data_IF_932659321111
#
_entry.id   IF_932659321111
#
_cell.length_a   1.000
_cell.length_b   1.000
_cell.length_c   1.000
_cell.angle_alpha   90.00
_cell.angle_beta   90.00
_cell.angle_gamma   90.00
#
_symmetry.space_group_name_H-M   'P 1'
#
loop_
_entity.id
_entity.type
_entity.pdbx_description
1 polymer ?
#
# COMPACT_ATOMS: atom_id res chain seq x y z
N UNK A 1 6.39 2.44 3.96
CA UNK A 1 6.53 3.89 3.51
C UNK A 1 7.78 3.84 3.28
N UNK A 2 8.50 3.98 2.40
CA UNK A 2 10.10 4.41 2.25
C UNK A 2 10.64 5.56 3.06
N UNK A 3 10.05 6.64 3.47
CA UNK A 3 9.88 7.86 4.14
C UNK A 3 8.94 8.16 5.40
N UNK A 4 8.79 7.35 6.34
CA UNK A 4 7.48 7.29 7.39
C UNK A 4 7.84 8.91 8.35
N UNK A 5 8.89 9.75 8.49
CA UNK A 5 9.42 10.55 9.03
C UNK A 5 8.48 12.07 8.50
N UNK A 6 7.82 11.63 6.85
CA UNK A 6 6.64 12.40 6.42
C UNK A 6 5.82 12.60 7.13
N UNK A 7 5.29 11.55 7.33
CA UNK A 7 4.33 11.50 7.88
C UNK A 7 3.96 11.56 9.54
N UNK A 8 2.37 12.26 9.86
CA UNK A 8 2.07 11.48 11.16
C UNK A 8 0.80 11.65 11.31
N UNK A 9 0.05 11.06 12.53
CA UNK A 9 -0.54 10.37 13.29
C UNK A 9 -1.77 11.76 13.45
N UNK A 10 -2.95 11.85 13.19
CA UNK A 10 -3.65 13.05 13.79
C UNK A 10 -5.01 12.87 14.41
N UNK A 11 -5.97 13.26 15.19
CA UNK A 11 -7.26 12.75 15.50
C UNK A 11 -7.87 13.35 14.43
N UNK A 12 -9.57 12.58 14.25
CA UNK A 12 -10.25 13.09 13.07
C UNK A 12 -11.34 14.62 13.73
N UNK A 13 -11.16 15.76 13.39
CA UNK A 13 -11.55 16.58 13.17
C UNK A 13 -13.22 16.87 13.22
N UNK A 14 -14.12 17.69 13.82
CA UNK A 14 -14.96 17.96 13.38
C UNK A 14 -15.15 19.53 13.44
N UNK A 15 -16.89 20.11 12.77
CA UNK A 15 -16.59 20.69 12.61
C UNK A 15 -16.98 22.07 13.45
N UNK A 16 -16.79 21.33 15.10
CA UNK A 16 -16.56 22.95 16.10
C UNK A 16 -15.55 22.59 16.49
N UNK A 17 -13.76 22.01 16.15
CA UNK A 17 -12.74 22.43 16.02
C UNK A 17 -12.57 23.17 15.58
N UNK A 18 -12.70 23.58 14.58
CA UNK A 18 -12.73 24.64 14.17
C UNK A 18 -12.93 25.90 14.73
N UNK A 19 -14.13 26.03 15.50
CA UNK A 19 -14.52 27.47 16.40
C UNK A 19 -13.82 27.36 17.29
N UNK A 20 -13.61 26.49 18.28
CA UNK A 20 -12.92 26.18 19.86
C UNK A 20 -11.67 25.24 19.67
N UNK A 21 -11.18 25.98 20.75
CA UNK A 21 -9.46 25.09 21.17
C UNK A 21 -10.01 23.81 21.74
N UNK A 22 -9.19 23.01 21.73
CA UNK A 22 -9.64 21.79 22.16
C UNK A 22 -10.31 21.68 23.95
N UNK A 23 -9.56 22.73 24.69
CA UNK A 23 -9.80 22.98 25.52
C UNK A 23 -11.15 23.40 26.18
N UNK A 24 -11.56 24.23 25.20
CA UNK A 24 -12.79 25.45 24.39
C UNK A 24 -14.15 24.30 24.65
N UNK A 25 -14.04 23.24 23.92
CA UNK A 25 -15.34 22.52 23.92
C UNK A 25 -16.38 22.71 24.44
N UNK A 26 -17.53 22.63 23.44
CA UNK A 26 -18.99 22.59 25.09
C UNK A 26 -19.05 21.37 24.90
N UNK A 27 -18.86 21.08 26.15
CA UNK A 27 -18.69 19.45 26.96
C UNK A 27 -17.57 19.17 27.74
N UNK A 28 -16.58 19.72 27.61
CA UNK A 28 -14.95 19.37 27.95
C UNK A 28 -15.54 19.89 29.44
N UNK A 29 -15.57 20.78 29.68
CA UNK A 29 -16.23 21.40 31.71
C UNK A 29 -17.14 20.37 32.16
N UNK A 30 -18.03 19.70 31.30
CA UNK A 30 -19.46 18.76 32.10
C UNK A 30 -18.32 17.75 32.45
N UNK A 31 -17.43 17.01 31.35
CA UNK A 31 -16.26 16.00 31.89
C UNK A 31 -15.72 16.69 33.22
N UNK A 32 -14.74 17.48 32.78
CA UNK A 32 -14.00 17.93 34.30
C UNK A 32 -14.76 17.96 35.19
N UNK A 33 -15.67 18.67 35.20
CA UNK A 33 -16.98 18.83 36.75
C UNK A 33 -17.51 17.59 37.03
N UNK A 34 -17.52 16.90 36.21
CA UNK A 34 -18.13 15.47 36.88
C UNK A 34 -16.75 14.30 37.49
N UNK A 35 -15.55 14.47 36.86
CA UNK A 35 -14.54 13.94 37.82
C UNK A 35 -14.37 14.48 38.90
N UNK A 36 -14.61 15.88 38.52
CA UNK A 36 -14.27 16.77 39.90
C UNK A 36 -15.48 16.16 41.53
N UNK A 37 -16.54 15.75 41.04
CA UNK A 37 -17.71 16.07 41.55
C UNK A 37 -17.91 14.57 42.01
N UNK A 38 -17.17 13.76 41.94
CA UNK A 38 -17.14 12.20 42.16
C UNK A 38 -16.01 11.98 43.28
N UNK A 39 -15.13 12.98 44.38
CA UNK A 39 -14.24 12.41 44.86
C UNK A 39 -14.86 11.92 46.41
N UNK A 40 -15.21 10.68 46.41
CA UNK A 40 -15.58 9.73 47.18
C UNK A 40 -14.65 8.30 46.82
N UNK A 41 -13.59 8.28 47.69
CA UNK A 41 -12.78 7.39 48.14
C UNK A 41 -11.67 6.63 46.51
N UNK A 42 -10.83 6.74 46.46
CA UNK A 42 -9.60 6.24 45.75
C UNK A 42 -7.78 6.87 45.97
N UNK A 43 -7.47 6.18 45.96
CA UNK A 43 -5.90 6.99 46.31
C UNK A 43 -5.35 7.79 44.92
N UNK A 44 -4.46 8.18 45.28
CA UNK A 44 -3.48 9.85 44.49
C UNK A 44 -3.94 9.61 43.10
N UNK A 45 -3.92 8.65 41.78
CA UNK A 45 -3.19 8.17 40.64
C UNK A 45 -4.21 7.71 39.83
N UNK A 46 -5.38 7.56 39.57
CA UNK A 46 -6.23 6.50 38.46
C UNK A 46 -7.90 7.48 38.10
N UNK A 47 -7.32 8.63 38.11
CA UNK A 47 -8.93 9.46 37.61
C UNK A 47 -8.91 10.34 36.47
N UNK A 48 -6.85 10.84 36.85
CA UNK A 48 -6.92 12.19 35.60
C UNK A 48 -6.83 11.33 34.15
N UNK A 49 -7.52 11.93 33.07
CA UNK A 49 -7.18 11.63 31.47
C UNK A 49 -6.11 12.56 31.65
N UNK A 50 -5.27 12.20 30.57
CA UNK A 50 -3.89 12.99 30.45
C UNK A 50 -4.52 14.30 30.07
N UNK A 51 -3.64 15.37 30.21
CA UNK A 51 -3.76 16.59 29.41
C UNK A 51 -3.62 16.53 28.37
N UNK A 52 -4.60 16.82 27.39
CA UNK A 52 -4.76 16.88 25.73
C UNK A 52 -2.94 17.60 25.52
N UNK A 53 -1.95 16.78 24.93
CA UNK A 53 -1.09 17.20 24.72
C UNK A 53 -0.87 18.77 23.78
N UNK A 54 -2.45 18.71 22.60
CA UNK A 54 -2.56 19.63 21.81
C UNK A 54 -3.27 21.24 22.30
N UNK A 55 -3.16 21.26 23.37
CA UNK A 55 -3.77 22.60 24.46
C UNK A 55 -2.25 23.42 24.06
N UNK A 56 -2.53 24.30 23.15
CA UNK A 56 -1.97 25.57 23.23
C UNK A 56 -2.64 26.04 24.21
N UNK A 57 -1.96 26.30 25.39
CA UNK A 57 -1.66 27.20 26.29
C UNK A 57 -1.34 28.39 26.45
N UNK A 58 -1.88 29.36 26.10
CA UNK A 58 -1.65 30.99 25.97
C UNK A 58 -1.02 31.06 27.17
N UNK A 59 0.45 30.97 27.35
CA UNK A 59 0.98 31.37 27.95
C UNK A 59 1.44 33.06 27.63
N UNK A 60 -0.10 33.67 28.58
CA UNK A 60 -0.11 35.67 27.90
C UNK A 60 0.43 35.71 25.95
N UNK A 61 -0.75 35.98 25.51
CA UNK A 61 -0.91 36.51 24.37
C UNK A 61 -0.23 37.46 24.76
N UNK A 62 0.70 38.22 23.69
CA UNK A 62 1.25 39.80 23.65
C UNK A 62 0.26 40.70 23.36
N UNK A 63 -0.34 41.69 24.07
CA UNK A 63 -1.36 42.26 23.27
C UNK A 63 -0.79 43.14 22.46
N UNK A 64 -1.40 42.80 21.54
CA UNK A 64 -1.02 43.64 19.93
C UNK A 64 -0.32 44.71 19.94
N UNK A 65 1.04 44.26 19.28
CA UNK A 65 1.92 45.42 19.16
C UNK A 65 1.85 45.96 17.47
N UNK A 66 1.29 46.79 17.81
CA UNK A 66 1.07 47.86 16.11
C UNK A 66 2.77 48.61 16.67
N UNK A 67 3.82 48.01 15.92
CA UNK A 67 4.74 48.98 15.75
C UNK A 67 5.88 48.16 16.08
N UNK A 68 7.17 48.48 15.52
CA UNK A 68 8.92 49.22 15.26
C UNK A 68 9.26 47.76 15.60
N UNK A 69 9.94 47.34 14.22
CA UNK A 69 11.64 46.73 14.35
C UNK A 69 12.49 47.28 15.25
N UNK A 70 13.06 46.87 16.46
CA UNK A 70 14.08 46.24 17.11
C UNK A 70 13.67 46.20 18.49
N UNK A 71 14.99 45.36 19.11
CA UNK A 71 15.03 44.83 20.42
C UNK A 71 14.20 43.56 20.94
N UNK A 72 15.06 42.46 20.39
CA UNK A 72 15.21 41.33 21.68
C UNK A 72 15.56 40.45 21.63
N UNK A 73 16.44 39.27 22.05
CA UNK A 73 17.11 38.42 22.08
C UNK A 73 16.34 37.10 22.43
N UNK A 74 15.51 36.83 22.16
CA UNK A 74 14.92 35.49 22.60
C UNK A 74 14.30 34.68 21.20
N UNK A 75 14.60 32.96 21.51
CA UNK A 75 14.49 32.32 19.99
C UNK A 75 13.33 31.85 20.66
N UNK A 76 12.04 32.35 19.45
CA UNK A 76 10.62 31.99 19.62
C UNK A 76 10.73 30.48 19.50
N UNK A 77 10.32 29.69 20.20
CA UNK A 77 10.04 28.34 20.35
C UNK A 77 8.65 28.10 20.20
N UNK A 78 7.78 27.75 19.50
CA UNK A 78 6.44 26.98 19.23
C UNK A 78 6.52 25.73 19.58
N UNK A 79 7.08 25.04 20.67
CA UNK A 79 7.03 23.69 21.09
C UNK A 79 5.80 23.28 22.10
N UNK A 80 5.02 22.30 22.12
CA UNK A 80 4.26 21.71 23.26
C UNK A 80 5.10 21.65 24.55
N UNK A 81 4.51 22.12 25.19
CA UNK A 81 5.23 22.04 26.80
C UNK A 81 4.73 20.55 27.45
N UNK A 82 5.67 20.04 27.44
CA UNK A 82 5.81 18.77 28.06
C UNK A 82 6.01 19.21 29.82
N UNK A 83 5.34 18.60 30.59
CA UNK A 83 5.27 18.72 32.14
C UNK A 83 6.71 18.16 32.89
N UNK A 84 7.62 19.03 33.21
CA UNK A 84 8.73 18.36 34.01
C UNK A 84 8.23 18.13 34.82
N UNK A 85 8.63 16.52 35.04
CA UNK A 85 8.56 15.69 36.04
C UNK A 85 9.49 14.18 36.13
N UNK A 86 10.73 15.08 36.80
CA UNK A 86 12.09 14.17 36.62
C UNK A 86 11.50 13.09 37.23
N UNK A 87 11.12 11.88 36.57
CA UNK A 87 11.28 10.31 37.18
C UNK A 87 11.65 9.15 35.42
N UNK A 88 13.24 9.04 35.97
CA UNK A 88 13.92 7.93 35.34
C UNK A 88 13.37 6.92 35.28
N UNK A 89 11.91 6.25 34.54
CA UNK A 89 11.65 4.50 35.11
C UNK A 89 11.39 4.38 33.14
N UNK A 90 12.72 3.24 32.68
CA UNK A 90 12.33 2.61 31.52
C UNK A 90 11.63 1.25 32.69
N UNK A 91 10.28 0.72 32.33
CA UNK A 91 10.00 -0.87 31.68
C UNK A 91 10.38 -1.32 30.72
N UNK A 92 11.48 -2.11 30.75
CA UNK A 92 11.74 -3.63 30.45
C UNK A 92 10.62 -4.48 30.65
N UNK A 93 9.51 -4.63 29.76
CA UNK A 93 9.02 -5.91 30.07
C UNK A 93 8.63 -6.39 28.93
N UNK A 94 9.04 -7.80 28.53
CA UNK A 94 8.75 -8.60 27.28
C UNK A 94 7.23 -9.73 28.04
N UNK A 95 6.59 -9.67 26.87
CA UNK A 95 5.28 -10.32 27.64
C UNK A 95 5.69 -12.13 27.21
N UNK A 96 6.05 -12.52 28.40
CA UNK A 96 5.49 -13.85 28.46
C UNK A 96 4.62 -14.06 28.92
N UNK A 97 3.48 -14.55 27.83
CA UNK A 97 2.45 -15.16 27.98
C UNK A 97 1.54 -15.79 26.89
N UNK A 98 1.28 -17.36 27.25
CA UNK A 98 0.72 -17.96 26.04
C UNK A 98 -0.81 -17.90 26.42
N UNK A 99 -1.81 -17.22 25.44
CA UNK A 99 -2.81 -16.90 25.29
C UNK A 99 -3.48 -17.70 23.67
N UNK A 100 -3.72 -18.73 23.42
CA UNK A 100 -4.61 -19.15 22.74
C UNK A 100 -5.92 -18.80 21.80
N UNK A 101 -5.49 -17.76 20.24
CA UNK A 101 -6.85 -17.79 19.82
C UNK A 101 -7.82 -18.90 19.13
N UNK A 102 -8.39 -19.49 19.95
CA UNK A 102 -9.80 -20.45 18.85
C UNK A 102 -10.51 -19.69 18.11
N UNK A 103 -9.56 -20.27 16.61
CA UNK A 103 -11.35 -20.09 15.46
C UNK A 103 -12.03 -20.90 15.48
N UNK A 104 -13.05 -20.13 15.60
CA UNK A 104 -13.97 -21.21 15.31
C UNK A 104 -14.50 -21.49 13.83
N UNK A 105 -14.80 -22.97 13.64
CA UNK A 105 -14.58 -23.44 12.35
C UNK A 105 -16.24 -23.53 12.24
N UNK A 106 -16.57 -23.20 10.67
CA UNK A 106 -18.11 -23.34 10.50
C UNK A 106 -17.92 -23.78 9.19
N UNK A 107 -18.15 -25.22 8.59
CA UNK A 107 -18.54 -25.72 7.57
C UNK A 107 -18.97 -24.89 5.96
N UNK A 108 -18.39 -24.71 5.58
CA UNK A 108 -18.57 -24.53 3.62
C UNK A 108 -19.62 -25.47 3.10
N UNK A 109 -20.66 -24.91 2.61
CA UNK A 109 -21.76 -26.30 1.91
C UNK A 109 -20.90 -25.21 0.15
N UNK A 110 -20.89 -26.45 -0.38
CA UNK A 110 -20.20 -26.36 -1.97
C UNK A 110 -21.63 -25.61 -2.73
N UNK A 111 -20.85 -24.40 -4.01
CA UNK A 111 -21.43 -24.63 -5.22
C UNK A 111 -21.23 -23.12 -6.19
N UNK A 112 -19.97 -24.03 -6.73
CA UNK A 112 -20.23 -24.08 -8.44
C UNK A 112 -20.15 -22.32 -8.72
N UNK A 113 -19.19 -22.11 -10.01
CA UNK A 113 -18.89 -20.95 -10.67
C UNK A 113 -20.38 -20.47 -11.53
N UNK A 114 -20.11 -19.27 -11.93
CA UNK A 114 -20.71 -18.49 -12.54
C UNK A 114 -20.28 -17.11 -12.60
N UNK A 115 -19.74 -16.70 -13.31
CA UNK A 115 -19.33 -15.28 -13.98
C UNK A 115 -20.56 -14.48 -14.70
N UNK A 116 -20.61 -13.21 -13.84
CA UNK A 116 -22.02 -12.33 -14.23
C UNK A 116 -21.37 -10.89 -14.40
N UNK A 117 -21.07 -10.33 -15.13
CA UNK A 117 -20.85 -8.78 -14.80
C UNK A 117 -22.03 -7.86 -15.08
N UNK A 118 -22.55 -7.24 -14.43
CA UNK A 118 -23.19 -5.88 -13.78
C UNK A 118 -23.80 -6.66 -12.44
N UNK A 119 -23.28 -6.04 -11.35
CA UNK A 119 -24.00 -5.63 -10.48
C UNK A 119 -23.17 -4.94 -9.15
N UNK A 120 -24.09 -3.17 -8.74
CA UNK A 120 -23.31 -2.13 -8.22
C UNK A 120 -23.83 -1.96 -6.97
N UNK A 121 -23.06 -2.92 -6.00
CA UNK A 121 -23.49 -2.62 -4.19
C UNK A 121 -22.53 -3.19 -3.86
N UNK A 122 -21.47 -1.64 -2.76
CA UNK A 122 -20.71 -1.90 -2.43
C UNK A 122 -20.88 -3.11 -1.23
N UNK A 123 -19.98 -4.17 -1.17
CA UNK A 123 -19.89 -4.98 -0.26
C UNK A 123 -18.16 -5.74 -0.24
N UNK A 124 -17.76 -4.78 0.44
CA UNK A 124 -16.02 -5.53 0.50
C UNK A 124 -16.15 -6.51 1.20
N UNK A 125 -15.35 -7.88 0.90
CA UNK A 125 -15.69 -9.22 1.07
C UNK A 125 -14.52 -9.35 1.72
N UNK A 126 -13.97 -10.24 2.78
CA UNK A 126 -12.69 -10.04 3.42
C UNK A 126 -11.60 -10.49 2.68
N UNK A 127 -11.97 -11.56 1.61
CA UNK A 127 -11.03 -12.07 0.82
C UNK A 127 -10.28 -11.37 -0.09
N UNK A 128 -10.81 -9.84 -0.15
CA UNK A 128 -10.31 -9.06 -1.08
C UNK A 128 -8.50 -8.22 -0.15
N UNK A 129 -8.89 -8.54 0.92
CA UNK A 129 -8.14 -8.02 2.24
C UNK A 129 -6.82 -8.41 2.32
N UNK A 130 -6.17 -9.21 1.57
CA UNK A 130 -4.79 -10.73 1.89
C UNK A 130 -3.93 -10.42 0.65
N UNK A 131 -4.39 -9.55 -0.71
CA UNK A 131 -3.58 -9.91 -1.65
C UNK A 131 -3.05 -8.59 -2.62
N UNK A 132 -3.72 -7.17 -2.21
CA UNK A 132 -4.44 -6.39 -2.98
C UNK A 132 -4.12 -4.61 -1.84
N UNK A 133 -3.23 -4.62 -0.92
CA UNK A 133 -3.51 -3.52 -0.37
C UNK A 133 -2.71 -2.46 -1.09
N UNK A 134 -1.83 -2.72 -1.66
CA UNK A 134 -0.59 -1.92 -1.97
C UNK A 134 -0.73 -1.17 -3.64
N UNK A 135 -1.71 -2.81 -4.50
CA UNK A 135 -2.21 -1.99 -5.39
C UNK A 135 -3.90 -1.20 -5.24
N UNK A 136 -4.52 -1.22 -4.29
CA UNK A 136 -5.38 -0.60 -3.63
C UNK A 136 -5.32 0.97 -3.09
N UNK A 137 -4.37 1.12 -2.97
CA UNK A 137 -3.57 2.31 -2.63
C UNK A 137 -2.60 3.15 -3.05
N UNK A 138 -2.33 2.47 -4.24
CA UNK A 138 -1.59 3.57 -5.60
C UNK A 138 -2.74 3.94 -6.46
N UNK A 139 -4.12 3.80 -6.34
CA UNK A 139 -4.58 4.41 -7.63
C UNK A 139 -5.79 5.12 -6.90
N UNK A 140 -6.11 6.29 -7.61
CA UNK A 140 -6.89 7.10 -6.65
C UNK A 140 -8.48 6.90 -6.68
N UNK A 141 -9.34 6.57 -5.89
CA UNK A 141 -10.46 6.70 -6.05
C UNK A 141 -11.46 7.49 -7.50
N UNK A 142 -12.24 7.11 -7.63
CA UNK A 142 -13.06 7.90 -8.28
C UNK A 142 -13.87 8.70 -8.61
N UNK A 143 -14.23 8.15 -6.95
CA UNK A 143 -15.29 9.19 -6.66
C UNK A 143 -15.11 9.36 -4.88
N UNK A 144 -15.37 10.35 -4.20
CA UNK A 144 -15.11 10.14 -2.45
C UNK A 144 -16.54 9.48 -1.84
N UNK A 145 -16.47 8.69 -0.96
CA UNK A 145 -17.51 8.47 -0.15
C UNK A 145 -18.66 8.97 0.06
N UNK A 146 -19.91 9.03 0.19
CA UNK A 146 -20.66 9.48 0.79
C UNK A 146 -20.71 10.39 2.24
N UNK A 147 -20.04 9.35 3.27
CA UNK A 147 -19.82 9.71 4.46
C UNK A 147 -18.52 10.51 4.57
N UNK A 148 -17.27 10.41 3.25
CA UNK A 148 -16.33 11.19 2.95
C UNK A 148 -16.44 13.12 3.01
N UNK A 149 -17.57 12.71 2.31
CA UNK A 149 -17.90 14.10 1.58
C UNK A 149 -18.98 14.81 3.12
N UNK A 150 -19.95 14.28 3.49
CA UNK A 150 -20.44 14.47 5.08
C UNK A 150 -19.43 15.02 6.02
N UNK A 151 -17.96 14.46 6.69
CA UNK A 151 -17.04 14.56 7.29
C UNK A 151 -15.96 15.88 6.51
N UNK A 152 -16.14 16.30 5.54
CA UNK A 152 -15.44 17.17 5.06
C UNK A 152 -15.51 18.77 6.16
N UNK A 153 -14.11 19.01 6.12
CA UNK A 153 -14.30 20.58 6.93
C UNK A 153 -13.94 21.83 5.62
N UNK A 154 -14.46 22.39 6.20
CA UNK A 154 -13.96 23.76 4.93
C UNK A 154 -13.90 24.84 6.11
N UNK A 155 -12.33 24.93 6.45
CA UNK A 155 -11.77 26.43 6.93
C UNK A 155 -11.47 27.55 6.08
N UNK A 156 -12.47 28.73 6.55
CA UNK A 156 -13.07 29.71 5.56
C UNK A 156 -12.42 30.90 6.10
N UNK A 157 -11.60 31.25 7.39
CA UNK A 157 -10.64 32.05 7.61
C UNK A 157 -9.42 31.61 8.24
N UNK A 158 -8.27 32.20 8.29
CA UNK A 158 -6.83 32.41 8.34
C UNK A 158 -7.00 31.33 9.86
N UNK A 159 -7.63 31.78 10.86
CA UNK A 159 -8.11 31.12 12.16
C UNK A 159 -8.18 29.78 12.29
N UNK A 160 -9.17 29.76 11.56
CA UNK A 160 -9.89 28.47 11.22
C UNK A 160 -8.97 27.11 10.70
N UNK A 161 -7.83 27.51 9.39
CA UNK A 161 -7.26 26.86 8.99
C UNK A 161 -6.21 26.53 9.66
N UNK A 162 -5.65 27.55 10.75
CA UNK A 162 -4.70 27.26 11.77
C UNK A 162 -5.11 26.32 12.85
N UNK A 163 -5.96 26.03 13.34
CA UNK A 163 -6.81 25.36 13.88
C UNK A 163 -7.26 23.67 13.24
N UNK A 164 -7.25 23.78 12.57
CA UNK A 164 -7.01 22.17 11.62
C UNK A 164 -5.40 21.49 12.43
N UNK A 165 -4.31 22.47 12.71
CA UNK A 165 -2.94 22.02 13.43
C UNK A 165 -2.89 21.43 14.76
N UNK A 166 -4.41 21.64 15.43
CA UNK A 166 -4.47 21.15 16.99
C UNK A 166 -4.64 19.58 17.06
N UNK A 167 -5.07 19.01 15.70
CA UNK A 167 -5.50 17.87 15.28
C UNK A 167 -3.80 16.88 15.84
N UNK A 168 -2.84 17.16 15.65
CA UNK A 168 -1.71 16.22 15.03
C UNK A 168 -1.35 15.80 16.78
N UNK A 169 -1.06 14.46 16.63
CA UNK A 169 -0.11 14.01 18.08
C UNK A 169 0.93 14.32 18.32
N UNK A 170 1.78 14.12 19.23
CA UNK A 170 2.74 14.16 19.63
C UNK A 170 3.98 12.72 19.23
N UNK A 171 4.65 12.82 18.55
CA UNK A 171 5.61 11.85 18.16
C UNK A 171 6.58 11.43 19.04
N UNK A 172 6.61 12.32 20.03
CA UNK A 172 7.54 11.55 21.11
C UNK A 172 7.04 11.17 22.47
N UNK A 173 5.41 10.62 22.10
CA UNK A 173 4.58 10.10 22.99
C UNK A 173 4.06 9.20 22.32
N UNK A 174 3.74 8.31 23.48
CA UNK A 174 3.06 7.13 23.25
C UNK A 174 1.37 7.19 22.70
N UNK A 175 1.22 6.72 21.66
CA UNK A 175 -0.62 6.45 21.69
C UNK A 175 -1.26 6.67 22.75
N UNK A 176 -1.02 5.97 23.67
CA UNK A 176 -1.96 5.14 24.54
C UNK A 176 -1.74 7.16 25.99
N UNK A 177 -0.55 7.46 25.86
CA UNK A 177 -0.26 8.61 26.96
C UNK A 177 -0.99 9.51 25.97
N UNK A 178 -1.44 9.52 25.27
CA UNK A 178 -2.35 11.04 24.08
C UNK A 178 -3.36 10.61 24.27
N UNK A 179 -4.41 9.77 25.30
CA UNK A 179 -6.08 9.44 25.48
C UNK A 179 -6.49 8.45 24.06
N UNK A 180 -6.03 8.19 23.41
CA UNK A 180 -6.37 7.43 22.42
C UNK A 180 -6.20 5.72 22.92
N UNK A 181 -7.81 5.22 22.36
CA UNK A 181 -8.08 4.02 23.45
C UNK A 181 -8.02 2.85 21.94
N UNK A 182 -8.81 1.37 22.52
CA UNK A 182 -8.66 0.78 21.34
C UNK A 182 -9.75 1.23 20.33
N UNK A 183 -9.87 1.15 19.32
CA UNK A 183 -11.09 0.73 18.20
C UNK A 183 -11.33 2.28 17.99
N UNK A 184 -10.43 3.36 18.64
CA UNK A 184 -10.45 4.89 18.26
C UNK A 184 -9.74 4.92 16.42
N UNK A 185 -10.61 5.78 15.95
CA UNK A 185 -10.46 6.43 14.42
C UNK A 185 -8.97 7.25 14.66
N UNK A 186 -8.12 7.11 13.68
CA UNK A 186 -6.84 8.43 13.51
C UNK A 186 -6.72 8.35 12.17
N UNK A 187 -6.02 9.63 11.84
CA UNK A 187 -5.77 9.79 10.46
C UNK A 187 -4.63 9.69 10.06
N UNK A 188 -3.88 9.62 9.64
CA UNK A 188 -2.48 9.14 8.74
C UNK A 188 -2.55 10.19 7.78
N UNK A 189 -1.39 10.92 7.93
CA UNK A 189 -1.31 12.37 7.08
C UNK A 189 0.50 13.03 7.01
N UNK A 190 0.73 13.58 5.67
CA UNK A 190 1.58 13.61 5.44
C UNK A 190 1.82 15.61 6.19
N UNK A 191 2.76 15.35 7.19
CA UNK A 191 2.87 16.64 8.02
C UNK A 191 3.62 17.54 7.56
N UNK A 192 4.86 17.18 7.11
CA UNK A 192 5.65 17.84 7.05
C UNK A 192 5.96 17.90 5.42
N UNK A 193 5.97 18.99 4.22
CA UNK A 193 5.92 18.97 3.19
C UNK A 193 7.13 19.85 2.60
N UNK A 194 8.13 18.75 2.79
CA UNK A 194 9.51 18.01 2.37
C UNK A 194 9.62 16.99 1.95
N UNK A 195 9.16 16.72 0.24
CA UNK A 195 9.16 15.61 0.19
C UNK A 195 10.85 14.81 -0.83
N UNK A 196 11.39 13.79 -0.16
CA UNK A 196 13.05 13.58 -0.36
C UNK A 196 12.80 12.07 -1.67
N UNK A 197 13.29 12.37 -2.73
CA UNK A 197 13.40 11.48 -3.46
C UNK A 197 12.23 10.67 -3.91
N UNK A 198 11.12 11.71 -4.09
CA UNK A 198 10.20 11.28 -4.64
C UNK A 198 10.13 10.55 -6.38
N UNK A 199 10.10 8.70 -6.30
CA UNK A 199 10.44 8.76 -7.28
C UNK A 199 9.06 7.83 -8.00
N UNK A 200 8.75 7.98 -9.21
CA UNK A 200 7.56 7.40 -10.15
C UNK A 200 7.71 5.76 -9.98
N UNK A 201 8.99 5.32 -10.21
CA UNK A 201 8.76 3.32 -10.46
C UNK A 201 8.65 2.83 -8.91
N UNK A 202 9.20 3.06 -8.50
CA UNK A 202 9.16 2.74 -6.85
C UNK A 202 7.90 3.43 -5.98
N UNK A 203 7.63 4.65 -6.24
CA UNK A 203 6.63 5.11 -5.16
C UNK A 203 5.44 5.59 -5.09
N UNK A 204 5.00 4.34 -6.16
CA UNK A 204 3.07 4.76 -6.72
C UNK A 204 2.21 5.17 -5.48
N UNK A 205 2.50 4.60 -4.42
CA UNK A 205 1.51 4.44 -3.36
C UNK A 205 1.55 5.41 -3.03
N UNK A 206 2.92 6.45 -2.33
CA UNK A 206 3.51 7.65 -1.21
C UNK A 206 2.69 8.52 -2.80
N UNK A 207 2.89 8.47 -3.85
CA UNK A 207 2.70 9.61 -4.73
C UNK A 207 1.51 9.86 -4.54
N UNK A 208 0.81 8.60 -5.19
CA UNK A 208 -1.10 8.84 -4.74
C UNK A 208 -1.42 9.10 -3.62
N UNK A 209 -0.86 8.85 -2.44
CA UNK A 209 -1.56 9.00 -1.41
C UNK A 209 -1.12 11.03 -0.93
N UNK A 210 0.10 11.48 -1.54
CA UNK A 210 0.16 12.93 -1.25
C UNK A 210 -0.64 13.48 -2.28
N UNK A 211 -0.76 13.14 -3.98
CA UNK A 211 -1.94 13.46 -4.76
C UNK A 211 -3.05 13.75 -3.93
N UNK A 212 -3.73 12.55 -3.48
CA UNK A 212 -4.71 12.46 -2.99
C UNK A 212 -4.86 13.88 -1.84
N UNK A 213 -4.05 13.32 -0.75
CA UNK A 213 -4.05 14.37 0.22
C UNK A 213 -4.07 16.03 -0.27
N UNK A 214 -3.50 16.40 -1.07
CA UNK A 214 -3.05 17.85 -1.48
C UNK A 214 -4.84 18.27 -2.69
N UNK A 215 -5.40 17.36 -3.00
CA UNK A 215 -6.51 17.25 -4.05
C UNK A 215 -7.46 17.70 -2.90
N UNK A 216 -7.72 16.83 -1.77
CA UNK A 216 -9.12 17.46 -1.05
C UNK A 216 -7.97 18.39 0.13
N UNK A 217 -7.21 18.79 0.31
CA UNK A 217 -6.81 20.27 0.44
C UNK A 217 -7.19 21.76 -0.38
N UNK A 218 -7.19 21.07 -1.71
CA UNK A 218 -7.66 22.14 -2.45
C UNK A 218 -9.22 22.43 -2.57
N UNK A 219 -9.63 21.44 -2.82
CA UNK A 219 -10.80 20.95 -2.85
C UNK A 219 -12.01 21.95 -1.60
N UNK A 220 -11.43 21.75 -0.40
CA UNK A 220 -11.88 22.30 1.07
C UNK A 220 -11.46 23.01 0.95
N UNK A 221 -10.90 24.12 -0.02
CA UNK A 221 -10.39 25.40 0.20
C UNK A 221 -9.61 25.57 1.87
N UNK A 222 -8.47 24.19 1.81
CA UNK A 222 -7.68 24.68 2.85
C UNK A 222 -6.10 25.08 2.86
N UNK A 223 -6.13 24.85 1.35
CA UNK A 223 -5.26 25.62 0.51
C UNK A 223 -5.88 26.87 -0.34
N UNK A 224 -5.18 27.97 -0.82
CA UNK A 224 -6.07 28.54 -2.00
C UNK A 224 -5.07 28.43 -3.51
N UNK A 225 -5.94 28.78 -4.23
CA UNK A 225 -4.91 29.23 -5.58
C UNK A 225 -5.90 29.97 -6.13
N UNK A 226 -5.02 30.04 -7.72
CA UNK A 226 -5.85 30.88 -8.69
C UNK A 226 -6.83 30.43 -9.32
N UNK A 227 -7.61 31.27 -10.16
CA UNK A 227 -8.82 30.55 -10.92
C UNK A 227 -7.93 29.82 -12.45
N UNK A 228 -7.02 30.08 -12.61
CA UNK A 228 -6.37 29.87 -14.30
C UNK A 228 -5.61 27.82 -13.29
N UNK A 229 -5.15 28.00 -12.16
CA UNK A 229 -4.28 27.24 -11.54
C UNK A 229 -5.46 25.99 -11.32
N UNK A 230 -6.34 26.10 -10.18
CA UNK A 230 -7.58 25.50 -10.40
C UNK A 230 -8.35 24.89 -11.66
N UNK A 231 -8.53 25.47 -12.59
CA UNK A 231 -8.93 24.82 -13.90
C UNK A 231 -7.63 23.43 -14.44
N UNK A 232 -6.48 24.48 -14.59
CA UNK A 232 -5.64 22.99 -14.52
C UNK A 232 -5.56 21.91 -13.22
N UNK A 233 -5.64 22.17 -12.11
CA UNK A 233 -6.16 21.04 -11.17
C UNK A 233 -7.28 20.00 -11.40
N UNK A 234 -8.40 20.80 -11.98
CA UNK A 234 -9.80 20.23 -12.39
C UNK A 234 -9.02 19.21 -13.46
N UNK A 235 -8.32 19.81 -14.64
CA UNK A 235 -7.53 18.88 -15.44
C UNK A 235 -7.30 17.93 -15.99
N UNK A 236 -6.21 18.18 -14.51
CA UNK A 236 -5.12 17.37 -14.06
C UNK A 236 -5.98 16.64 -13.43
N UNK A 237 -6.98 16.26 -12.65
CA UNK A 237 -7.62 15.57 -11.74
C UNK A 237 -8.63 14.54 -12.49
N UNK A 238 -9.22 15.10 -13.89
CA UNK A 238 -9.80 14.45 -15.18
C UNK A 238 -8.71 13.13 -15.61
N UNK A 239 -7.63 13.71 -15.94
CA UNK A 239 -6.89 12.95 -16.48
C UNK A 239 -5.86 11.59 -15.76
N UNK A 240 -5.67 12.20 -14.34
CA UNK A 240 -5.53 10.89 -13.73
C UNK A 240 -7.31 9.80 -13.31
N UNK A 241 -7.81 10.65 -13.53
CA UNK A 241 -9.22 9.47 -13.41
C UNK A 241 -9.38 8.58 -14.45
N UNK A 242 -9.43 9.41 -15.86
CA UNK A 242 -9.28 8.68 -17.10
C UNK A 242 -8.21 7.16 -17.34
N UNK A 243 -7.22 7.61 -16.87
CA UNK A 243 -5.82 7.23 -16.63
C UNK A 243 -6.18 5.97 -15.28
N UNK A 244 -6.88 6.12 -14.55
CA UNK A 244 -6.62 5.24 -13.40
C UNK A 244 -6.86 4.05 -14.07
N UNK A 245 -7.96 3.58 -14.71
CA UNK A 245 -8.51 2.37 -15.51
C UNK A 245 -7.42 1.83 -16.39
N UNK A 246 -6.46 2.47 -16.77
CA UNK A 246 -5.74 1.97 -18.26
C UNK A 246 -4.35 1.72 -17.61
N UNK A 247 -3.43 0.72 -17.88
CA UNK A 247 -2.35 0.51 -17.25
C UNK A 247 -1.64 1.58 -18.20
N UNK A 248 -0.27 2.18 -17.53
CA UNK A 248 0.37 2.92 -17.65
C UNK A 248 1.56 2.44 -18.65
N UNK A 249 1.94 3.12 -20.06
CA UNK A 249 3.11 2.47 -20.05
C UNK A 249 4.27 2.68 -19.65
N UNK A 250 5.13 1.62 -19.45
CA UNK A 250 6.30 1.75 -18.60
C UNK A 250 7.45 2.69 -19.11
N UNK A 251 7.48 3.43 -18.33
CA UNK A 251 8.28 4.79 -18.49
C UNK A 251 9.79 4.63 -18.64
N UNK A 252 10.20 3.61 -19.58
CA UNK A 252 11.62 3.23 -20.14
C UNK A 252 12.23 4.32 -20.76
N UNK A 253 13.19 4.77 -20.19
CA UNK A 253 13.70 6.14 -20.75
C UNK A 253 14.85 5.13 -21.72
N UNK A 254 14.25 4.14 -22.45
CA UNK A 254 15.18 4.08 -23.56
C UNK A 254 14.19 3.33 -24.33
N UNK A 255 14.86 3.56 -25.94
CA UNK A 255 14.15 3.31 -26.89
C UNK A 255 14.52 2.04 -27.93
N UNK A 256 13.66 1.12 -27.01
CA UNK A 256 13.45 -0.07 -27.48
C UNK A 256 12.21 -0.74 -27.90
N UNK A 257 11.36 0.15 -28.08
CA UNK A 257 10.07 -0.14 -28.63
C UNK A 257 9.97 -1.23 -30.17
N UNK A 258 11.26 -0.93 -30.74
CA UNK A 258 11.43 -0.77 -32.57
C UNK A 258 11.88 -2.68 -32.38
N UNK A 259 12.83 -3.03 -31.15
CA UNK A 259 13.35 -4.36 -31.27
C UNK A 259 13.00 -5.63 -30.84
N UNK A 260 12.17 -5.87 -30.35
CA UNK A 260 11.23 -7.18 -30.12
C UNK A 260 10.34 -7.39 -30.54
N UNK A 261 9.72 -6.82 -31.70
CA UNK A 261 8.97 -7.21 -33.20
C UNK A 261 10.29 -7.78 -34.33
N UNK A 262 11.37 -7.69 -34.26
CA UNK A 262 12.30 -8.19 -34.73
C UNK A 262 12.80 -9.05 -34.65
N UNK A 263 13.05 -9.39 -33.01
CA UNK A 263 13.24 -10.12 -32.41
C UNK A 263 12.67 -11.63 -32.54
N UNK A 264 11.50 -11.26 -32.07
CA UNK A 264 9.95 -12.23 -32.74
C UNK A 264 10.21 -12.56 -34.18
N UNK A 265 10.72 -11.42 -34.86
CA UNK A 265 10.72 -12.27 -36.46
C UNK A 265 11.44 -12.97 -36.75
N UNK A 266 12.46 -12.79 -36.01
CA UNK A 266 14.32 -13.68 -36.67
C UNK A 266 13.74 -14.53 -35.54
N UNK A 267 13.05 -14.45 -34.40
CA UNK A 267 12.74 -16.27 -33.41
C UNK A 267 11.84 -16.79 -34.43
N UNK A 268 10.58 -16.30 -35.25
CA UNK A 268 9.44 -17.21 -36.03
C UNK A 268 10.34 -17.55 -37.21
N UNK A 269 11.09 -16.82 -37.99
CA UNK A 269 11.47 -17.43 -38.84
C UNK A 269 13.13 -18.37 -38.44
N UNK A 270 13.70 -18.15 -37.49
CA UNK A 270 14.59 -19.55 -37.15
C UNK A 270 13.55 -20.59 -36.96
N UNK A 271 12.48 -20.47 -36.19
CA UNK A 271 11.84 -21.86 -35.89
C UNK A 271 10.95 -22.39 -37.46
N UNK A 272 11.37 -21.48 -38.37
CA UNK A 272 10.20 -21.88 -39.77
C UNK A 272 11.77 -22.31 -40.72
N UNK A 273 12.61 -22.08 -40.53
CA UNK A 273 13.81 -22.41 -41.49
C UNK A 273 14.58 -23.90 -40.88
N UNK A 274 14.03 -24.08 -39.52
CA UNK A 274 14.96 -25.05 -38.66
C UNK A 274 13.84 -26.10 -38.66
N UNK A 275 12.85 -26.26 -39.71
CA UNK A 275 12.47 -27.57 -39.83
C UNK A 275 13.32 -28.71 -40.25
N UNK A 276 13.15 -29.39 -39.59
CA UNK A 276 13.82 -31.53 -39.53
C UNK A 276 15.47 -31.18 -39.84
N UNK A 277 15.74 -30.70 -38.98
CA UNK A 277 17.09 -31.11 -38.46
C UNK A 277 17.28 -32.67 -37.13
N UNK A 278 16.48 -33.59 -37.79
CA UNK A 278 16.56 -34.49 -36.57
C UNK A 278 18.23 -34.84 -36.38
N UNK A 279 19.16 -34.18 -35.35
CA UNK A 279 20.03 -34.73 -35.13
C UNK A 279 20.42 -33.81 -33.78
N UNK A 280 19.95 -34.67 -32.65
CA UNK A 280 21.17 -35.44 -31.27
C UNK A 280 19.96 -36.25 -30.52
N UNK A 281 20.60 -36.72 -29.72
CA UNK A 281 19.98 -38.14 -28.96
C UNK A 281 19.49 -37.78 -27.55
N UNK A 282 18.20 -37.72 -27.90
CA UNK A 282 17.13 -37.44 -26.55
C UNK A 282 17.70 -39.00 -25.81
N UNK A 283 18.17 -39.42 -24.60
CA UNK A 283 18.44 -40.48 -24.09
C UNK A 283 16.88 -40.34 -23.23
N UNK A 284 15.74 -40.95 -23.86
CA UNK A 284 14.89 -41.30 -23.13
C UNK A 284 14.54 -41.67 -21.70
N UNK A 285 15.98 -41.55 -21.39
CA UNK A 285 15.69 -42.03 -19.67
C UNK A 285 16.85 -40.90 -18.50
N UNK A 286 16.71 -40.11 -18.67
CA UNK A 286 16.67 -38.71 -18.22
C UNK A 286 15.69 -38.30 -17.52
N UNK A 287 15.45 -38.33 -16.12
CA UNK A 287 14.14 -37.20 -15.72
C UNK A 287 14.53 -35.76 -15.94
N UNK A 288 13.12 -34.98 -16.15
CA UNK A 288 13.62 -33.29 -16.13
C UNK A 288 13.73 -32.95 -15.38
N UNK A 289 14.44 -31.79 -15.10
CA UNK A 289 15.09 -30.89 -14.19
C UNK A 289 14.86 -29.66 -14.50
N UNK A 290 14.20 -28.65 -13.65
CA UNK A 290 14.51 -27.28 -13.88
C UNK A 290 15.05 -26.64 -13.09
N UNK A 291 15.92 -25.68 -13.39
CA UNK A 291 17.63 -24.89 -12.57
C UNK A 291 17.64 -23.66 -12.81
N UNK A 292 17.70 -22.78 -11.71
CA UNK A 292 17.79 -21.34 -12.55
C UNK A 292 18.28 -20.62 -10.94
N UNK A 293 19.11 -19.03 -10.87
CA UNK A 293 19.16 -18.20 -9.92
C UNK A 293 18.13 -17.73 -9.66
N UNK A 294 17.04 -18.06 -8.72
CA UNK A 294 15.95 -17.62 -8.25
C UNK A 294 15.95 -16.49 -6.85
N UNK A 295 15.37 -15.79 -6.64
CA UNK A 295 15.14 -14.98 -5.20
C UNK A 295 14.41 -15.49 -4.19
N UNK A 296 15.02 -15.97 -3.07
CA UNK A 296 13.82 -17.00 -2.16
C UNK A 296 13.70 -16.09 -0.87
N UNK A 297 12.62 -15.91 -0.33
CA UNK A 297 11.89 -15.68 0.77
C UNK A 297 11.26 -16.38 1.79
N UNK A 298 11.49 -17.13 3.53
CA UNK A 298 10.83 -17.49 4.13
C UNK A 298 10.31 -16.58 5.36
N UNK A 299 9.22 -16.22 5.53
CA UNK A 299 9.06 -15.02 6.10
C UNK A 299 8.97 -15.92 7.81
N UNK A 300 9.57 -15.26 8.37
CA UNK A 300 9.81 -15.50 9.84
C UNK A 300 9.04 -14.49 10.94
N UNK A 301 8.52 -14.92 11.75
CA UNK A 301 7.93 -13.52 12.87
C UNK A 301 9.29 -12.88 13.30
N UNK A 302 8.99 -11.55 13.57
CA UNK A 302 9.78 -11.05 13.97
C UNK A 302 11.26 -10.61 13.10
N UNK A 303 11.58 -11.04 11.87
CA UNK A 303 12.96 -10.80 11.52
C UNK A 303 12.80 -9.75 9.92
N UNK A 304 13.74 -9.09 9.37
CA UNK A 304 13.72 -8.52 8.17
C UNK A 304 13.62 -9.20 6.96
N UNK A 305 12.09 -9.20 6.30
CA UNK A 305 12.14 -9.61 5.11
C UNK A 305 12.77 -9.08 4.07
N UNK A 306 14.15 -10.08 3.66
CA UNK A 306 15.08 -9.65 2.47
C UNK A 306 14.68 -11.02 1.81
N UNK A 307 14.56 -10.74 0.16
CA UNK A 307 14.49 -11.97 -0.79
C UNK A 307 16.56 -12.07 -0.63
N UNK A 308 16.97 -13.61 -0.73
CA UNK A 308 17.80 -14.18 -1.04
C UNK A 308 18.07 -14.79 -2.41
N UNK A 309 19.02 -14.59 -3.51
CA UNK A 309 19.06 -15.55 -4.19
C UNK A 309 19.52 -16.95 -4.14
N UNK A 310 19.22 -17.77 -4.21
CA UNK A 310 19.83 -19.15 -4.27
C UNK A 310 19.71 -19.69 -5.77
N UNK A 311 20.82 -20.85 -6.01
CA UNK A 311 20.43 -21.75 -7.23
C UNK A 311 19.57 -23.37 -7.11
N UNK A 312 18.15 -22.68 -7.61
CA UNK A 312 17.09 -23.77 -7.59
C UNK A 312 16.97 -24.75 -8.43
N UNK A 313 16.97 -25.55 -7.99
CA UNK A 313 17.05 -27.02 -9.02
C UNK A 313 14.65 -27.56 -8.33
N UNK A 314 14.43 -28.41 -9.24
CA UNK A 314 13.22 -28.30 -9.31
C UNK A 314 13.03 -29.97 -9.92
N UNK A 315 13.16 -30.84 -9.17
CA UNK A 315 13.12 -32.79 -9.85
C UNK A 315 12.04 -33.44 -9.25
N UNK A 316 10.94 -33.93 -10.16
CA UNK A 316 10.31 -34.78 -9.79
C UNK A 316 9.03 -33.63 -9.15
N UNK A 317 9.14 -33.92 -7.98
CA UNK A 317 7.80 -32.97 -6.72
C UNK A 317 8.64 -32.32 -6.30
N UNK A 318 10.22 -32.10 -5.58
CA UNK A 318 10.68 -31.52 -5.34
C UNK A 318 11.31 -30.16 -5.39
N UNK A 319 11.30 -29.00 -4.55
CA UNK A 319 12.06 -27.97 -5.00
C UNK A 319 13.16 -28.03 -4.13
N UNK A 320 14.56 -27.60 -4.53
CA UNK A 320 15.66 -27.70 -3.56
C UNK A 320 16.37 -26.26 -4.05
N UNK A 321 17.10 -26.16 -2.69
CA UNK A 321 17.16 -24.66 -3.30
C UNK A 321 19.10 -24.89 -2.52
N UNK A 322 20.22 -24.29 -3.63
CA UNK A 322 21.22 -24.59 -2.70
C UNK A 322 22.02 -23.17 -2.81
N UNK A 323 23.46 -22.51 -2.10
CA UNK A 323 23.62 -20.75 -2.03
C UNK A 323 24.18 -20.94 -3.81
N UNK A 324 24.91 -21.70 -4.05
CA UNK A 324 25.45 -21.75 -5.20
C UNK A 324 25.14 -22.69 -6.14
N UNK A 325 25.21 -23.19 -7.31
CA UNK A 325 25.44 -23.90 -8.39
C UNK A 325 26.32 -25.10 -8.67
N UNK A 326 27.67 -24.66 -7.80
CA UNK A 326 28.62 -25.78 -7.61
C UNK A 326 28.02 -26.75 -6.31
N UNK A 327 27.81 -26.00 -5.55
CA UNK A 327 26.86 -26.73 -4.19
C UNK A 327 26.10 -27.80 -4.80
N UNK A 328 25.10 -27.35 -5.90
CA UNK A 328 24.11 -28.17 -6.21
C UNK A 328 24.66 -29.38 -7.00
N UNK A 329 26.05 -29.12 -7.79
CA UNK A 329 26.32 -30.25 -9.06
C UNK A 329 27.41 -31.39 -8.12
N UNK A 330 28.03 -30.86 -6.61
CA UNK A 330 28.55 -31.77 -5.97
C UNK A 330 27.95 -32.08 -4.99
N UNK A 331 26.25 -32.31 -4.63
CA UNK A 331 25.50 -32.94 -4.11
C UNK A 331 25.87 -32.49 -2.64
N UNK A 332 26.59 -31.07 -2.19
CA UNK A 332 26.35 -31.15 -1.40
C UNK A 332 24.69 -30.58 0.06
N UNK A 333 24.68 -30.43 0.83
CA UNK A 333 23.23 -30.40 1.36
C UNK A 333 22.81 -29.33 1.21
N UNK A 334 21.90 -29.74 0.98
CA UNK A 334 20.87 -28.06 0.21
C UNK A 334 20.16 -26.89 1.44
N UNK A 335 20.17 -25.79 1.25
CA UNK A 335 19.92 -24.89 2.28
C UNK A 335 18.54 -24.90 2.54
N UNK A 336 17.70 -25.56 1.64
CA UNK A 336 16.01 -25.77 1.72
C UNK A 336 15.90 -26.45 0.66
N UNK A 337 15.22 -28.06 1.11
CA UNK A 337 14.36 -29.00 0.77
C UNK A 337 13.13 -28.86 1.01
N UNK A 338 11.98 -29.09 -0.25
CA UNK A 338 10.16 -28.40 -0.19
C UNK A 338 9.86 -29.31 -1.17
N UNK A 339 8.94 -30.16 0.02
CA UNK A 339 7.93 -30.82 -1.51
C UNK A 339 6.82 -30.10 -1.96
N UNK A 340 6.48 -29.78 -3.52
CA UNK A 340 5.71 -29.62 -3.73
C UNK A 340 4.45 -29.98 -3.60
N UNK A 341 4.15 -31.61 -3.30
CA UNK A 341 2.92 -32.08 -3.44
C UNK A 341 2.06 -32.10 -2.52
N UNK A 342 0.70 -30.91 -3.15
CA UNK A 342 -0.05 -30.67 -2.29
C UNK A 342 -0.37 -29.10 -1.71
N UNK A 343 0.74 -28.22 -2.22
CA UNK A 343 1.20 -27.16 -1.69
C UNK A 343 -0.56 -26.23 -2.89
N UNK A 344 -0.66 -24.75 -2.15
CA UNK A 344 -1.03 -23.86 -2.71
C UNK A 344 0.00 -22.91 -3.30
N UNK A 345 -0.20 -22.95 -4.41
CA UNK A 345 0.37 -21.79 -5.37
C UNK A 345 -0.24 -20.51 -5.79
N UNK A 346 0.00 -19.08 -5.76
CA UNK A 346 -0.60 -18.25 -5.70
C UNK A 346 0.36 -17.14 -6.95
N UNK A 347 -0.11 -16.32 -7.96
CA UNK A 347 0.54 -15.45 -8.37
C UNK A 347 0.54 -14.47 -7.87
N UNK A 348 1.94 -13.82 -7.86
CA UNK A 348 2.12 -12.75 -7.13
C UNK A 348 2.37 -11.53 -8.15
N UNK A 349 2.21 -11.35 -9.55
CA UNK A 349 2.35 -10.95 -10.68
C UNK A 349 2.36 -9.23 -10.89
N UNK A 350 2.92 -7.91 -11.17
CA UNK A 350 2.84 -6.85 -11.27
C UNK A 350 3.78 -6.54 -12.77
N UNK A 351 3.51 -6.78 -13.82
CA UNK A 351 3.89 -6.53 -15.12
C UNK A 351 4.76 -5.31 -14.97
N UNK A 352 3.62 -3.88 -14.65
CA UNK A 352 4.46 -3.26 -15.18
C UNK A 352 5.35 -2.38 -14.01
N UNK A 353 5.70 -3.42 -12.84
CA UNK A 353 6.96 -3.67 -11.75
C UNK A 353 7.64 -4.39 -12.21
N UNK A 354 7.81 -5.00 -13.14
CA UNK A 354 8.77 -6.35 -13.38
C UNK A 354 8.76 -7.24 -12.30
N UNK A 355 7.35 -7.17 -11.70
CA UNK A 355 7.34 -8.27 -10.41
C UNK A 355 6.68 -9.48 -10.74
N UNK A 356 7.47 -10.69 -10.91
CA UNK A 356 7.18 -11.82 -11.45
C UNK A 356 7.01 -13.00 -10.18
N UNK A 357 6.34 -12.93 -9.01
CA UNK A 357 6.84 -13.85 -7.64
C UNK A 357 5.65 -14.67 -7.82
N UNK A 358 5.89 -15.70 -7.27
CA UNK A 358 5.40 -16.67 -6.52
C UNK A 358 4.78 -17.02 -5.29
N UNK A 359 4.22 -16.97 -4.68
CA UNK A 359 3.81 -17.50 -3.13
C UNK A 359 3.41 -19.34 -3.42
N UNK A 360 3.87 -19.65 -2.17
CA UNK A 360 3.98 -21.23 -1.88
C UNK A 360 3.22 -21.57 -0.67
N UNK A 361 2.73 -22.09 -0.38
CA UNK A 361 1.85 -22.47 1.31
C UNK A 361 1.90 -23.96 0.91
N UNK A 362 2.75 -24.50 1.54
CA UNK A 362 3.72 -26.14 1.62
C UNK A 362 3.06 -26.25 2.85
N UNK A 363 2.36 -27.41 3.05
CA UNK A 363 1.89 -28.67 3.71
C UNK A 363 3.27 -28.79 4.74
N UNK A 364 3.07 -28.63 6.23
CA UNK A 364 3.72 -28.62 6.47
C UNK A 364 3.21 -29.71 8.23
N UNK A 365 4.52 -30.41 9.13
CA UNK A 365 3.71 -31.10 10.24
C UNK A 365 3.53 -29.50 11.35
N UNK A 366 3.75 -29.19 11.47
CA UNK A 366 3.27 -27.63 12.19
C UNK A 366 1.97 -26.99 11.50
N UNK A 367 1.57 -26.90 10.09
CA UNK A 367 0.79 -26.26 9.64
C UNK A 367 1.52 -26.15 8.38
N UNK A 368 0.07 -24.66 7.79
CA UNK A 368 0.75 -24.61 6.23
C UNK A 368 1.83 -23.20 6.75
N UNK A 369 3.18 -24.07 6.00
CA UNK A 369 4.71 -22.72 5.97
C UNK A 369 4.38 -22.26 4.44
N UNK A 370 4.16 -20.58 4.90
CA UNK A 370 4.40 -19.98 3.92
C UNK A 370 5.80 -19.60 3.13
N UNK A 371 6.20 -19.53 1.73
CA UNK A 371 7.10 -18.93 1.75
C UNK A 371 7.31 -18.61 -0.08
N UNK A 372 7.80 -17.52 -0.81
CA UNK A 372 7.77 -16.68 -1.09
C UNK A 372 9.02 -17.11 -2.41
N UNK A 373 8.76 -16.68 -3.80
CA UNK A 373 9.55 -16.92 -4.90
C UNK A 373 9.38 -15.93 -5.85
N UNK A 374 10.53 -15.38 -6.03
CA UNK A 374 10.62 -14.14 -7.20
C UNK A 374 11.69 -14.41 -8.30
N UNK A 375 11.23 -14.98 -9.47
CA UNK A 375 12.23 -14.96 -10.82
C UNK A 375 12.36 -13.31 -11.56
N UNK A 376 13.30 -12.97 -12.85
CA UNK A 376 13.80 -12.05 -12.93
C UNK A 376 12.97 -11.85 -14.26
N UNK A 377 12.62 -12.76 -14.87
CA UNK A 377 11.92 -12.62 -16.45
C UNK A 377 10.76 -13.37 -16.94
N UNK A 378 9.48 -12.77 -17.49
CA UNK A 378 8.22 -13.25 -17.82
C UNK A 378 8.02 -15.06 -18.16
N UNK A 379 9.69 -15.25 -18.66
CA UNK A 379 9.27 -16.81 -19.26
C UNK A 379 10.03 -17.46 -18.39
N UNK A 380 11.34 -17.35 -17.33
CA UNK A 380 11.34 -17.59 -16.11
C UNK A 380 10.32 -17.95 -15.63
N UNK A 381 9.63 -16.96 -14.87
CA UNK A 381 8.20 -17.14 -14.51
C UNK A 381 7.31 -18.18 -14.67
N UNK A 382 7.20 -17.87 -16.11
CA UNK A 382 6.19 -19.25 -16.77
C UNK A 382 6.76 -20.59 -16.40
N UNK A 383 7.97 -21.04 -17.18
CA UNK A 383 8.57 -22.11 -16.40
C UNK A 383 8.05 -22.85 -14.72
N UNK A 384 8.51 -21.99 -13.93
CA UNK A 384 8.40 -21.99 -12.63
C UNK A 384 7.49 -22.24 -11.84
N UNK A 385 6.19 -21.05 -12.36
CA UNK A 385 4.97 -21.22 -12.35
C UNK A 385 4.08 -22.42 -12.48
N UNK A 386 4.62 -23.14 -13.63
CA UNK A 386 3.71 -24.58 -14.27
C UNK A 386 4.42 -25.18 -13.53
N UNK A 387 5.56 -25.82 -13.19
CA UNK A 387 6.38 -26.68 -12.55
C UNK A 387 5.60 -26.69 -11.34
N UNK A 388 5.83 -25.97 -10.59
CA UNK A 388 5.27 -25.68 -9.23
C UNK A 388 3.49 -26.15 -9.16
N UNK A 389 2.65 -25.34 -9.83
CA UNK A 389 1.22 -25.65 -10.41
C UNK A 389 1.10 -27.17 -10.74
N UNK A 390 1.66 -28.15 -11.52
CA UNK A 390 2.16 -29.15 -11.82
C UNK A 390 2.52 -30.41 -10.43
N UNK A 391 3.13 -29.47 -9.61
CA UNK A 391 3.84 -30.49 -9.01
C UNK A 391 2.96 -30.56 -7.77
N UNK A 392 2.28 -29.14 -7.40
CA UNK A 392 0.93 -29.00 -6.02
C UNK A 392 -0.09 -30.27 -6.31
N UNK A 393 -0.06 -30.91 -7.67
CA UNK A 393 -0.81 -31.15 -8.25
C UNK A 393 -0.27 -32.98 -8.48
N UNK A 394 1.02 -33.09 -8.13
CA UNK A 394 1.06 -34.46 -7.91
C UNK A 394 1.63 -34.67 -9.30
N UNK A 395 1.92 -34.03 -10.26
CA UNK A 395 2.78 -34.12 -11.83
C UNK A 395 4.03 -33.68 -11.87
N UNK A 396 4.87 -34.55 -12.42
CA UNK A 396 6.18 -33.48 -12.89
C UNK A 396 6.68 -33.15 -14.18
N UNK A 397 7.49 -32.78 -14.31
CA UNK A 397 7.96 -31.86 -15.05
C UNK A 397 7.93 -32.82 -16.67
N UNK A 398 8.19 -34.14 -16.79
CA UNK A 398 7.73 -35.29 -17.88
C UNK A 398 6.70 -34.87 -17.87
N UNK A 399 5.70 -34.74 -17.29
CA UNK A 399 3.81 -34.75 -17.76
C UNK A 399 3.96 -33.84 -19.54
N UNK A 400 3.03 -33.93 -20.08
CA UNK A 400 2.93 -33.75 -21.17
C UNK A 400 2.23 -32.27 -21.53
N UNK A 401 1.42 -31.88 -20.44
CA UNK A 401 0.74 -31.16 -20.01
C UNK A 401 1.69 -29.50 -19.43
N UNK A 402 3.18 -30.06 -19.24
CA UNK A 402 4.00 -28.61 -18.37
C UNK A 402 4.02 -27.58 -19.77
N UNK A 403 4.39 -28.28 -21.08
CA UNK A 403 4.77 -27.25 -22.16
C UNK A 403 3.52 -26.65 -22.26
N UNK A 404 2.36 -27.07 -22.86
CA UNK A 404 1.13 -26.41 -22.72
C UNK A 404 1.05 -25.15 -21.68
N UNK A 405 1.12 -25.88 -20.12
CA UNK A 405 0.92 -24.74 -19.17
C UNK A 405 1.78 -23.56 -19.33
N UNK A 406 3.43 -23.57 -19.62
CA UNK A 406 4.12 -22.66 -19.99
C UNK A 406 3.43 -21.72 -20.87
N UNK A 407 3.38 -22.34 -22.03
CA UNK A 407 2.64 -21.43 -23.05
C UNK A 407 1.06 -20.79 -22.73
N UNK A 408 0.27 -21.30 -21.97
CA UNK A 408 -0.88 -20.77 -21.60
C UNK A 408 -0.43 -19.61 -20.49
N UNK A 409 1.08 -19.64 -19.52
CA UNK A 409 0.80 -18.34 -18.50
C UNK A 409 1.17 -17.52 -19.72
N UNK A 410 2.60 -17.89 -20.36
CA UNK A 410 2.93 -16.70 -21.56
C UNK A 410 2.38 -15.73 -21.99
N UNK A 411 1.32 -16.56 -22.74
CA UNK A 411 0.02 -16.03 -23.44
C UNK A 411 -0.90 -15.07 -22.77
N UNK A 412 -1.38 -15.57 -21.42
CA UNK A 412 -1.63 -14.94 -20.49
C UNK A 412 -0.73 -13.27 -19.98
N UNK A 413 0.24 -13.58 -19.76
CA UNK A 413 0.74 -12.50 -19.43
C UNK A 413 1.23 -11.67 -20.50
N UNK A 414 1.32 -12.09 -21.77
CA UNK A 414 0.95 -11.60 -23.47
C UNK A 414 -0.06 -10.42 -23.25
N UNK A 415 -1.26 -10.75 -22.67
CA UNK A 415 -2.61 -10.29 -22.86
C UNK A 415 -2.58 -9.36 -21.57
N UNK A 416 -1.80 -9.30 -20.84
CA UNK A 416 -1.76 -8.23 -19.28
C UNK A 416 -0.68 -7.47 -20.07
N UNK A 417 -0.04 -7.53 -20.85
CA UNK A 417 1.04 -5.69 -21.21
C UNK A 417 -0.17 -4.90 -22.06
N UNK A 418 0.22 -3.76 -21.61
CA UNK A 418 -0.72 -2.53 -22.31
C UNK A 418 -1.25 -3.06 -23.63
N UNK A 419 -2.63 -2.75 -23.84
CA UNK A 419 -3.35 -2.21 -24.73
C UNK A 419 -2.86 -1.10 -25.70
N UNK A 420 -2.75 -0.72 -26.97
CA UNK A 420 -2.08 1.03 -27.36
C UNK A 420 -3.22 1.56 -27.19
N UNK A 421 -3.79 2.50 -26.49
CA UNK A 421 -4.86 3.29 -26.02
C UNK A 421 -5.61 3.80 -27.04
N UNK A 422 -7.05 3.51 -27.25
CA UNK A 422 -7.83 3.92 -28.23
C UNK A 422 -8.01 5.50 -27.72
N UNK A 423 -8.16 6.55 -28.60
CA UNK A 423 -8.18 7.47 -28.20
C UNK A 423 -9.35 7.74 -27.64
N UNK A 424 -9.60 8.81 -26.61
CA UNK A 424 -11.01 8.55 -25.71
C UNK A 424 -11.33 10.33 -26.15
N UNK A 425 -12.87 9.62 -27.10
CA UNK A 425 -13.27 10.92 -27.57
C UNK A 425 -13.87 11.66 -26.46
N UNK A 426 -13.75 13.20 -26.56
CA UNK A 426 -13.98 14.11 -25.35
C UNK A 426 -15.67 14.05 -24.85
N UNK A 427 -16.21 14.02 -26.49
CA UNK A 427 -17.67 14.00 -26.37
C UNK A 427 -18.80 12.74 -25.42
N UNK A 428 -17.62 11.70 -25.31
CA UNK A 428 -18.09 10.24 -24.32
C UNK A 428 -18.30 10.85 -23.17
N UNK A 429 -17.40 11.30 -22.39
CA UNK A 429 -17.20 11.61 -21.19
C UNK A 429 -18.07 12.35 -20.20
N UNK A 430 -18.79 11.98 -19.41
CA UNK A 430 -19.78 12.97 -18.97
C UNK A 430 -19.20 13.27 -16.68
N UNK A 431 -18.50 14.65 -17.66
CA UNK A 431 -17.69 15.02 -16.73
C UNK A 431 -18.44 16.28 -15.81
N UNK A 432 -18.46 15.79 -14.44
CA UNK A 432 -19.29 16.62 -13.21
C UNK A 432 -18.51 17.75 -12.97
N UNK A 433 -18.24 19.13 -13.07
CA UNK A 433 -17.46 19.66 -12.45
C UNK A 433 -17.00 19.75 -11.29
N UNK A 434 -18.54 19.76 -10.55
CA UNK A 434 -18.44 20.00 -8.56
C UNK A 434 -18.01 19.04 -7.91
N UNK A 435 -17.06 17.57 -8.85
CA UNK A 435 -16.34 16.84 -8.43
C UNK A 435 -14.75 17.35 -8.60
N UNK A 436 -14.51 18.23 -9.47
CA UNK A 436 -13.01 18.58 -9.59
C UNK A 436 -12.61 19.98 -9.65
N UNK A 437 -13.63 20.62 -8.80
CA UNK A 437 -13.69 22.08 -8.49
C UNK A 437 -14.10 22.34 -7.39
N UNK A 438 -13.09 23.64 -6.57
CA UNK A 438 -13.61 24.33 -5.26
C UNK A 438 -15.16 24.82 -5.22
N UNK A 439 -15.61 24.55 -4.51
CA UNK A 439 -17.23 25.13 -4.26
C UNK A 439 -17.01 27.13 -4.55
N UNK A 440 -15.93 27.59 -4.47
CA UNK A 440 -15.75 29.14 -4.27
C UNK A 440 -15.78 29.82 -5.96
N UNK A 441 -15.16 28.61 -6.84
CA UNK A 441 -14.83 28.93 -8.25
C UNK A 441 -16.12 28.41 -8.58
N UNK A 442 -16.87 27.25 -8.53
CA UNK A 442 -17.89 26.97 -8.84
C UNK A 442 -19.30 28.12 -9.04
N UNK A 443 -19.22 28.66 -7.63
CA UNK A 443 -20.19 29.83 -7.69
C UNK A 443 -19.77 30.77 -9.03
N UNK A 444 -18.75 31.14 -8.99
CA UNK A 444 -18.39 32.53 -10.35
C UNK A 444 -18.37 31.74 -11.42
N UNK A 445 -18.39 30.37 -11.48
CA UNK A 445 -18.19 30.15 -13.03
C UNK A 445 -19.84 29.60 -13.54
N UNK A 446 -20.61 29.80 -12.45
CA UNK A 446 -21.77 29.14 -12.70
C UNK A 446 -22.65 29.76 -14.19
N UNK A 447 -22.54 29.64 -14.91
CA UNK A 447 -23.20 29.64 -16.35
C UNK A 447 -21.85 29.97 -17.76
N UNK A 448 -20.78 29.38 -17.08
CA UNK A 448 -19.96 28.76 -18.27
C UNK A 448 -19.63 27.52 -18.24
N UNK A 449 -19.98 26.64 -17.36
CA UNK A 449 -19.43 25.10 -17.17
C UNK A 449 -20.69 24.33 -17.51
#
# INVERSE_FOLDING_TARGET
VRYPEELSLCKPLEPNHLKYNLKDLPGNKKRQQQHQNHGGRGGPNNGVSPPDTNTFIPNHSPSGSTGSLEQSPQPFMCAPVTPTRHQTSTPISSPVGSGTWKKNNQSYGEMNGSYSPYNVNNSLTLEMLNGSLDSSLANSPSQPSPEARNKLLRPRTLVERARINVAWLDSSLSIMEQGVREYDTLCLRFKFYSFYDLNPKYDSVRINQIYEQAKWQLLNEEIDCTEEEMLMFAALQVQVTLQAGVPQPIMDSSNTIVEDDIDAALTDLQVTLEGSHISSSSDIMQIPELFDYIRFIKPKRFTLKAFKRYWFTCRDLHLTLYKTREEATQGAEPAHHINLRGCEVTPDVNIAQSKYGIKLEVPSAEGMTEMMIRCDTEEQYAKWMAACRLAAKGRSLADSSYETEVKSIVAFLQMQHPALTPAISPSSLNINPDDYVAPRFLRKLKGKV
#
